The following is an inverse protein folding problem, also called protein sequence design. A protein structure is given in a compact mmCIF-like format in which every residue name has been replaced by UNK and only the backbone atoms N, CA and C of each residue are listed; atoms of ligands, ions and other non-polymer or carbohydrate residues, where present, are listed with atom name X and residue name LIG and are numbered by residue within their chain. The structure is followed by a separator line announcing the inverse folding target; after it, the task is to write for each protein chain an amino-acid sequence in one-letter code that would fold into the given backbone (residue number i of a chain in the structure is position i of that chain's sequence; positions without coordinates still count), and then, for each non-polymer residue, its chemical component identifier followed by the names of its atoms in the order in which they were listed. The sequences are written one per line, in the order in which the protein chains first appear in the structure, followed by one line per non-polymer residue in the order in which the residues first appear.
data_IF_216536580218
#
_entry.id   IF_216536580218
#
_cell.length_a   1.000
_cell.length_b   1.000
_cell.length_c   1.000
_cell.angle_alpha   90.00
_cell.angle_beta   90.00
_cell.angle_gamma   90.00
#
_symmetry.space_group_name_H-M   'P 1'
#
loop_
_entity.id
_entity.type
_entity.pdbx_description
1 polymer ?
#
# COMPACT_ATOMS: atom_id res chain seq x y z
N UNK A 1 -12.87 -17.24 7.91
CA UNK A 1 -12.28 -18.42 7.15
C UNK A 1 -10.90 -18.09 6.20
N UNK A 2 -10.92 -17.16 6.01
CA UNK A 2 -9.61 -16.61 5.03
C UNK A 2 -9.08 -15.44 6.47
N UNK A 3 -9.37 -14.92 7.46
CA UNK A 3 -9.27 -14.15 8.77
C UNK A 3 -7.96 -15.51 9.47
N UNK A 4 -8.66 -17.20 9.28
CA UNK A 4 -7.72 -17.94 10.20
C UNK A 4 -6.80 -18.26 8.94
N UNK A 5 -6.94 -18.30 7.65
CA UNK A 5 -6.30 -18.90 7.08
C UNK A 5 -5.11 -18.08 7.00
N UNK A 6 -5.36 -16.52 6.98
CA UNK A 6 -4.33 -15.09 6.97
C UNK A 6 -3.43 -15.44 8.40
N UNK A 7 -4.49 -15.56 9.39
CA UNK A 7 -3.87 -15.65 10.57
C UNK A 7 -2.82 -16.74 10.91
N UNK A 8 -3.08 -17.58 10.37
CA UNK A 8 -1.70 -19.08 10.39
C UNK A 8 -0.49 -18.55 9.30
N UNK A 9 -1.37 -18.29 8.00
CA UNK A 9 -0.39 -17.69 7.22
C UNK A 9 1.06 -16.53 7.93
N UNK A 10 0.23 -15.28 8.59
CA UNK A 10 1.01 -14.24 9.38
C UNK A 10 1.93 -15.15 10.62
N UNK A 11 1.21 -15.48 11.16
CA UNK A 11 1.48 -16.60 12.76
C UNK A 11 2.77 -17.16 11.92
N UNK A 12 3.37 -17.52 11.07
CA UNK A 12 4.42 -18.49 10.89
C UNK A 12 5.82 -18.03 10.31
N UNK A 13 5.42 -17.17 9.21
CA UNK A 13 5.94 -16.02 8.63
C UNK A 13 6.86 -15.03 10.31
N UNK A 14 5.48 -14.90 10.91
CA UNK A 14 6.26 -14.35 11.93
C UNK A 14 7.19 -15.66 13.11
N UNK A 15 6.49 -16.64 13.27
CA UNK A 15 7.61 -17.64 14.22
C UNK A 15 8.85 -18.01 13.23
N UNK A 16 9.16 -18.24 12.48
CA UNK A 16 10.48 -18.78 11.48
C UNK A 16 11.70 -18.11 11.97
N UNK A 17 10.70 -16.66 11.91
CA UNK A 17 12.14 -15.08 11.93
C UNK A 17 12.11 -14.55 13.46
N UNK A 18 10.77 -14.91 13.44
CA UNK A 18 10.71 -13.96 15.18
C UNK A 18 11.39 -14.56 16.32
N UNK A 19 11.65 -16.51 16.13
CA UNK A 19 12.42 -17.24 16.89
C UNK A 19 13.31 -16.52 17.15
N UNK A 20 13.99 -16.28 16.22
CA UNK A 20 15.39 -15.76 16.32
C UNK A 20 15.48 -14.64 17.37
N UNK A 21 14.67 -13.46 17.08
CA UNK A 21 14.47 -12.54 18.19
C UNK A 21 13.63 -12.52 19.87
N UNK A 22 12.91 -14.08 19.75
CA UNK A 22 12.40 -14.27 21.04
C UNK A 22 13.92 -14.92 21.88
N UNK A 23 14.55 -15.96 20.91
CA UNK A 23 16.04 -16.62 21.44
C UNK A 23 16.98 -15.37 22.01
N UNK A 24 17.15 -14.17 22.06
CA UNK A 24 18.06 -13.11 21.97
C UNK A 24 17.20 -12.61 22.64
N UNK A 25 15.74 -12.84 23.56
CA UNK A 25 15.48 -12.03 24.67
C UNK A 25 14.98 -10.65 24.47
N UNK A 26 14.75 -10.68 23.19
CA UNK A 26 14.33 -9.37 23.11
C UNK A 26 12.76 -8.86 22.90
N UNK A 27 11.73 -10.13 22.67
CA UNK A 27 10.11 -10.40 22.69
C UNK A 27 9.58 -11.27 23.20
N UNK A 28 8.39 -10.96 23.89
CA UNK A 28 7.51 -11.75 24.31
C UNK A 28 6.20 -12.13 23.14
N UNK A 29 5.75 -13.83 23.84
CA UNK A 29 5.30 -13.99 22.60
C UNK A 29 3.85 -13.71 22.50
N UNK A 30 3.86 -12.48 23.17
CA UNK A 30 2.42 -12.23 23.24
C UNK A 30 1.79 -10.83 22.87
N UNK A 31 2.87 -10.15 21.75
CA UNK A 31 2.85 -9.47 20.81
C UNK A 31 2.60 -8.80 19.39
N UNK A 32 1.90 -10.14 18.63
CA UNK A 32 2.01 -10.31 17.04
C UNK A 32 -0.17 -9.50 17.37
N UNK A 33 -0.34 -8.85 16.30
CA UNK A 33 -1.40 -8.66 15.65
C UNK A 33 -1.64 -8.45 14.04
N UNK A 34 -2.97 -8.16 13.46
CA UNK A 34 -2.96 -8.42 12.09
C UNK A 34 -2.03 -7.17 11.17
N UNK A 35 -1.74 -6.42 11.93
CA UNK A 35 -1.03 -5.25 11.56
C UNK A 35 0.38 -4.98 11.69
N UNK A 36 0.82 -6.20 12.33
CA UNK A 36 2.45 -6.35 13.13
C UNK A 36 3.20 -6.54 11.99
N UNK A 37 4.39 -5.69 11.35
CA UNK A 37 5.25 -6.21 9.87
C UNK A 37 5.54 -7.54 10.40
N UNK A 38 5.49 -8.42 9.57
CA UNK A 38 6.23 -10.11 9.73
C UNK A 38 6.41 -9.98 8.03
N UNK A 39 8.14 -10.55 8.09
CA UNK A 39 8.52 -11.41 6.91
C UNK A 39 7.71 -12.52 6.56
N UNK A 40 6.84 -12.42 5.57
CA UNK A 40 6.99 -14.20 4.74
C UNK A 40 7.39 -13.99 3.34
N UNK A 41 7.58 -15.39 3.01
CA UNK A 41 7.31 -15.71 1.57
C UNK A 41 5.79 -16.03 0.78
N UNK A 42 5.77 -15.30 -0.02
CA UNK A 42 4.78 -15.50 -1.01
C UNK A 42 4.25 -17.05 -1.50
N UNK A 43 5.27 -17.31 -1.72
CA UNK A 43 5.62 -18.80 -1.67
C UNK A 43 5.21 -20.08 -1.54
N UNK A 44 5.36 -19.83 0.12
CA UNK A 44 5.16 -20.31 0.95
C UNK A 44 3.76 -20.12 1.54
N UNK A 45 2.98 -19.09 1.51
CA UNK A 45 1.83 -18.63 1.76
C UNK A 45 0.98 -19.44 0.64
N UNK A 46 1.22 -19.46 -0.48
CA UNK A 46 0.42 -19.72 -1.93
C UNK A 46 0.55 -21.66 -1.46
N UNK A 47 1.74 -21.87 -1.24
CA UNK A 47 2.04 -23.37 -1.03
C UNK A 47 0.63 -23.60 0.08
N UNK A 48 0.64 -23.03 1.06
CA UNK A 48 -0.54 -23.11 2.51
C UNK A 48 -1.55 -23.52 1.87
N UNK A 49 -1.86 -22.07 1.15
CA UNK A 49 -3.39 -22.27 0.70
C UNK A 49 -3.65 -23.33 0.00
N UNK A 50 -2.85 -23.74 -1.42
CA UNK A 50 -2.99 -24.48 -2.27
C UNK A 50 -3.37 -26.13 -1.42
N UNK A 51 -2.16 -26.28 -0.82
CA UNK A 51 -2.15 -27.40 0.43
C UNK A 51 -3.57 -27.93 1.40
N UNK A 52 -3.74 -26.54 1.91
CA UNK A 52 -5.06 -27.06 2.67
C UNK A 52 -6.65 -27.06 1.37
N UNK A 53 -6.44 -26.84 0.46
CA UNK A 53 -7.14 -26.91 -0.80
C UNK A 53 -7.06 -28.01 -1.38
N UNK A 54 -6.50 -28.64 -1.49
CA UNK A 54 -6.19 -29.98 -2.39
C UNK A 54 -5.86 -30.99 -1.20
N UNK A 55 -5.84 -30.88 0.29
CA UNK A 55 -5.55 -31.51 1.73
C UNK A 55 -6.48 -32.96 0.98
N UNK A 56 -5.61 -33.91 1.22
CA UNK A 56 -6.15 -35.84 1.29
C UNK A 56 -5.19 -36.00 1.97
N UNK A 57 -5.91 -37.42 2.92
CA UNK A 57 -5.51 -37.89 4.18
C UNK A 57 -5.81 -39.39 3.59
N UNK A 58 -4.59 -40.09 4.40
CA UNK A 58 -5.31 -41.86 4.98
C UNK A 58 -4.99 -41.72 6.04
N UNK A 59 -5.95 -43.12 6.72
CA UNK A 59 -5.57 -43.16 8.07
C UNK A 59 -5.07 -45.04 7.88
N UNK A 60 -3.93 -45.14 8.44
CA UNK A 60 -3.46 -46.20 8.97
C UNK A 60 -2.37 -46.51 10.20
N UNK A 61 -2.54 -47.83 10.73
CA UNK A 61 -2.52 -47.74 12.00
C UNK A 61 -2.43 -46.76 13.27
N UNK A 62 -3.86 -46.72 13.06
CA UNK A 62 -3.84 -45.15 14.08
C UNK A 62 -3.67 -44.30 13.96
N UNK A 63 -2.95 -43.78 12.99
CA UNK A 63 -2.25 -42.40 12.61
C UNK A 63 -2.60 -41.91 11.10
N UNK A 64 -2.80 -40.62 11.58
CA UNK A 64 -3.47 -40.14 9.88
C UNK A 64 -2.16 -39.27 9.54
N UNK A 65 -1.93 -39.96 7.83
CA UNK A 65 -0.65 -39.84 6.83
C UNK A 65 -1.08 -39.04 5.87
N UNK A 66 -0.14 -37.92 5.18
CA UNK A 66 -0.57 -37.13 3.69
C UNK A 66 -0.66 -38.07 2.84
N UNK A 67 -1.85 -37.60 1.18
CA UNK A 67 -1.96 -38.66 0.41
C UNK A 67 -0.97 -37.82 -0.50
N UNK A 68 0.57 -37.57 -0.73
CA UNK A 68 0.91 -37.38 -1.82
C UNK A 68 1.29 -37.96 -2.81
N UNK A 69 2.13 -37.35 -3.97
CA UNK A 69 2.65 -37.82 -5.05
C UNK A 69 4.37 -38.35 -4.88
N UNK A 70 5.14 -39.38 -5.11
CA UNK A 70 4.68 -40.33 -5.48
C UNK A 70 4.15 -41.29 -3.93
N UNK A 71 2.83 -42.42 -4.43
CA UNK A 71 2.47 -42.98 -2.90
C UNK A 71 3.77 -43.75 -2.22
N UNK A 72 4.80 -43.84 -2.41
CA UNK A 72 5.44 -43.96 -1.89
C UNK A 72 5.71 -43.23 -0.45
N UNK A 73 5.96 -42.37 -0.24
CA UNK A 73 6.15 -41.69 0.69
C UNK A 73 5.57 -41.27 1.57
N UNK A 74 5.44 -42.02 2.54
CA UNK A 74 4.54 -42.22 4.44
C UNK A 74 4.82 -41.00 5.16
N UNK A 75 4.67 -39.78 5.01
CA UNK A 75 4.50 -39.05 5.66
C UNK A 75 3.05 -38.68 6.87
N UNK A 76 3.45 -38.27 7.79
CA UNK A 76 2.84 -38.20 9.32
C UNK A 76 2.10 -36.68 8.62
N UNK A 77 0.98 -37.09 9.20
CA UNK A 77 -0.04 -35.48 9.04
C UNK A 77 0.74 -34.57 9.94
N UNK A 78 1.36 -33.62 9.70
CA UNK A 78 1.77 -32.56 10.51
C UNK A 78 1.17 -31.21 9.31
N UNK A 79 0.50 -30.00 10.03
CA UNK A 79 0.24 -29.07 9.63
C UNK A 79 1.24 -28.05 9.43
N UNK A 80 2.67 -28.27 9.92
CA UNK A 80 3.74 -27.38 9.37
C UNK A 80 4.16 -27.91 8.10
N UNK A 81 3.90 -29.11 7.63
CA UNK A 81 4.32 -29.72 6.46
C UNK A 81 3.59 -28.68 5.04
N UNK A 82 2.25 -28.60 5.42
CA UNK A 82 1.36 -27.50 4.37
C UNK A 82 1.99 -26.49 3.57
N UNK A 83 3.27 -25.65 4.19
CA UNK A 83 4.07 -24.66 3.83
C UNK A 83 5.17 -24.83 2.54
N UNK A 84 5.37 -26.21 2.11
CA UNK A 84 6.24 -26.42 1.52
C UNK A 84 5.27 -26.91 -0.40
N UNK A 85 5.84 -26.86 -1.18
CA UNK A 85 5.15 -27.70 -2.22
C UNK A 85 5.16 -29.00 -1.88
N UNK A 86 3.46 -29.35 -1.86
CA UNK A 86 3.11 -30.75 -1.71
C UNK A 86 2.28 -30.68 -3.14
N UNK A 87 2.06 -32.17 -3.53
CA UNK A 87 1.03 -32.61 -4.42
C UNK A 87 0.02 -33.87 -4.00
N UNK A 88 -0.57 -33.52 -3.93
CA UNK A 88 -1.88 -34.71 -3.05
C UNK A 88 -2.17 -35.48 -4.45
N UNK A 89 -2.59 -36.54 -3.39
CA UNK A 89 -3.79 -37.64 -4.46
C UNK A 89 -4.71 -37.16 -4.74
N UNK A 90 -5.51 -37.53 -5.42
CA UNK A 90 -7.10 -37.53 -5.66
C UNK A 90 -7.96 -38.36 -4.52
N UNK A 91 -8.83 -37.44 -4.10
CA UNK A 91 -9.58 -38.60 -3.27
C UNK A 91 -10.16 -39.72 -4.06
N UNK A 92 -10.04 -41.14 -3.23
CA UNK A 92 -10.59 -42.25 -4.52
C UNK A 92 -11.74 -42.93 -3.89
N UNK A 93 -12.62 -42.01 -2.93
CA UNK A 93 -13.90 -42.46 -2.91
C UNK A 93 -14.52 -43.50 -1.98
N UNK A 94 -14.67 -44.73 -2.31
CA UNK A 94 -15.21 -46.07 -1.99
C UNK A 94 -13.95 -46.86 -2.06
N UNK A 95 -13.04 -46.79 -2.77
CA UNK A 95 -12.26 -47.81 -3.50
C UNK A 95 -10.77 -47.56 -2.58
N UNK A 96 -10.10 -48.63 -2.41
CA UNK A 96 -8.46 -48.51 -1.58
C UNK A 96 -7.63 -47.72 -3.07
N UNK A 97 -6.42 -46.85 -2.44
CA UNK A 97 -5.13 -46.56 -3.08
C UNK A 97 -4.91 -47.37 -3.74
N UNK A 98 -3.75 -47.69 -4.97
CA UNK A 98 -3.36 -48.86 -5.52
C UNK A 98 -2.08 -48.81 -4.30
N UNK A 99 -1.33 -47.54 -4.48
CA UNK A 99 -0.15 -47.17 -3.89
C UNK A 99 -0.45 -47.35 -2.82
N UNK A 100 -1.08 -46.96 -1.80
CA UNK A 100 -1.19 -46.83 -0.44
C UNK A 100 -1.93 -48.08 0.68
N UNK A 101 -2.71 -49.09 -0.31
CA UNK A 101 -3.32 -49.64 -0.03
C UNK A 101 -4.70 -49.29 1.24
N UNK A 102 -4.91 -48.02 1.01
CA UNK A 102 -6.44 -47.59 2.29
C UNK A 102 -6.88 -46.46 1.40
N UNK A 103 -7.52 -46.47 2.40
CA UNK A 103 -8.65 -44.80 1.52
C UNK A 103 -7.97 -43.48 1.71
N UNK A 104 -8.30 -42.61 0.67
CA UNK A 104 -7.67 -41.28 0.46
C UNK A 104 -9.00 -40.74 0.65
N UNK A 105 -9.06 -40.00 1.45
CA UNK A 105 -10.13 -39.01 1.51
C UNK A 105 -9.37 -37.45 1.96
N UNK A 106 -10.55 -36.65 1.72
CA UNK A 106 -10.41 -35.31 2.04
C UNK A 106 -10.49 -34.71 3.15
N UNK A 107 -9.48 -34.13 3.47
CA UNK A 107 -9.22 -33.69 5.01
C UNK A 107 -9.29 -31.91 5.35
N UNK A 108 -9.74 -31.00 6.16
CA UNK A 108 -9.81 -30.33 6.64
C UNK A 108 -11.06 -28.93 6.28
N UNK A 109 -11.71 -29.54 5.28
CA UNK A 109 -12.93 -29.03 4.67
C UNK A 109 -12.77 -27.94 3.96
N UNK A 110 -11.69 -27.25 3.32
CA UNK A 110 -11.47 -26.46 2.53
C UNK A 110 -11.45 -26.62 1.14
N UNK A 111 -11.90 -27.96 0.60
CA UNK A 111 -11.29 -28.36 -0.37
C UNK A 111 -12.01 -27.93 -1.84
N UNK A 112 -11.62 -27.20 -2.42
CA UNK A 112 -11.99 -26.58 -3.91
C UNK A 112 -13.08 -24.84 -3.58
N UNK A 113 -12.47 -24.41 -1.72
CA UNK A 113 -12.87 -23.22 -1.27
C UNK A 113 -12.00 -22.45 -2.09
N UNK A 114 -10.67 -22.58 -2.36
CA UNK A 114 -10.15 -21.22 -2.78
C UNK A 114 -10.00 -21.36 -4.28
N UNK A 115 -10.18 -21.90 -4.68
CA UNK A 115 -9.82 -22.56 -6.63
C UNK A 115 -9.70 -20.68 -7.03
N UNK A 116 -10.74 -19.97 -6.94
CA UNK A 116 -10.86 -18.29 -7.19
C UNK A 116 -9.99 -17.63 -6.84
N UNK A 117 -9.81 -17.99 -5.45
CA UNK A 117 -8.82 -16.83 -4.83
C UNK A 117 -7.43 -17.48 -5.53
N UNK A 118 -6.85 -18.55 -5.20
CA UNK A 118 -5.56 -18.99 -5.91
C UNK A 118 -5.25 -18.60 -7.27
N UNK A 119 -6.33 -19.37 -8.10
CA UNK A 119 -6.08 -18.65 -9.60
C UNK A 119 -5.83 -16.56 -9.78
N UNK A 120 -6.52 -16.03 -9.18
CA UNK A 120 -6.25 -14.58 -9.08
C UNK A 120 -4.91 -14.16 -7.99
N UNK A 121 -4.55 -15.13 -7.37
CA UNK A 121 -3.25 -14.96 -6.36
C UNK A 121 -2.08 -14.71 -7.18
N UNK A 122 -2.24 -15.95 -8.17
CA UNK A 122 -1.42 -16.32 -9.18
C UNK A 122 -1.41 -15.43 -10.56
N UNK A 123 -2.53 -14.99 -11.01
CA UNK A 123 -2.51 -14.04 -11.82
C UNK A 123 -1.89 -12.76 -11.74
N UNK A 124 -2.13 -12.43 -10.51
CA UNK A 124 -1.16 -11.08 -9.78
C UNK A 124 -0.03 -11.27 -9.86
N UNK A 125 0.66 -12.61 -9.30
CA UNK A 125 2.14 -12.61 -8.81
C UNK A 125 2.50 -13.10 -10.26
N UNK A 126 1.89 -13.34 -11.44
CA UNK A 126 2.71 -13.58 -12.95
C UNK A 126 2.60 -11.84 -13.55
N UNK A 127 1.90 -11.07 -13.07
CA UNK A 127 1.69 -9.66 -13.50
C UNK A 127 2.68 -8.80 -13.68
N UNK A 128 3.51 -8.91 -14.90
CA UNK A 128 4.79 -8.41 -14.55
C UNK A 128 4.82 -6.40 -14.34
N UNK A 129 3.86 -5.99 -14.49
CA UNK A 129 3.58 -4.72 -13.63
C UNK A 129 3.69 -4.45 -12.27
N UNK A 130 3.26 -5.44 -11.48
CA UNK A 130 3.56 -6.12 -10.33
C UNK A 130 5.02 -6.41 -9.92
N UNK A 131 6.28 -6.97 -11.05
CA UNK A 131 7.47 -7.24 -10.53
C UNK A 131 8.37 -6.25 -9.74
N UNK A 132 7.76 -4.99 -9.61
CA UNK A 132 8.62 -4.35 -9.00
C UNK A 132 8.20 -4.16 -7.38
N UNK A 133 7.24 -4.72 -6.96
CA UNK A 133 6.78 -5.07 -5.87
C UNK A 133 7.11 -6.94 -5.43
N UNK A 134 6.96 -7.87 -6.47
CA UNK A 134 6.76 -9.25 -6.16
C UNK A 134 8.27 -9.58 -6.68
N UNK A 135 9.11 -9.24 -7.33
CA UNK A 135 10.56 -9.54 -7.94
C UNK A 135 11.25 -8.56 -7.73
N UNK A 136 11.98 -8.66 -6.42
CA UNK A 136 13.25 -7.84 -5.92
C UNK A 136 13.66 -9.14 -5.43
N UNK A 137 15.09 -9.17 -6.54
CA UNK A 137 16.23 -10.51 -6.06
C UNK A 137 16.47 -10.19 -4.95
N UNK A 138 16.93 -11.92 -4.50
CA UNK A 138 17.49 -12.16 -3.26
C UNK A 138 16.09 -11.85 -2.02
N UNK A 139 16.24 -13.05 -1.06
CA UNK A 139 15.44 -12.73 0.09
C UNK A 139 15.65 -11.91 1.16
N UNK A 140 14.47 -10.90 1.02
CA UNK A 140 14.51 -9.14 1.76
C UNK A 140 14.77 -9.47 3.24
N UNK A 141 16.15 -9.18 3.75
CA UNK A 141 16.42 -9.06 4.91
C UNK A 141 15.62 -8.18 5.58
N UNK A 142 15.56 -8.28 7.36
CA UNK A 142 14.60 -7.23 7.85
C UNK A 142 15.84 -6.48 8.47
N UNK A 143 16.74 -6.15 7.78
CA UNK A 143 18.03 -4.55 8.01
C UNK A 143 17.15 -4.06 7.09
N UNK A 144 16.38 -4.48 6.27
CA UNK A 144 16.57 -3.42 4.75
C UNK A 144 15.31 -3.19 5.02
N UNK A 145 14.47 -3.35 6.28
CA UNK A 145 13.63 -2.32 6.47
C UNK A 145 14.33 -1.19 7.08
N UNK A 146 14.88 -1.43 7.87
CA UNK A 146 15.31 -0.35 8.12
C UNK A 146 16.17 0.79 7.52
N UNK A 147 16.65 0.26 6.39
CA UNK A 147 17.13 0.91 5.11
C UNK A 147 15.96 1.61 4.02
N UNK A 148 15.08 1.17 4.52
CA UNK A 148 13.56 1.34 3.38
C UNK A 148 12.83 3.03 4.19
N UNK A 149 12.78 2.58 5.81
CA UNK A 149 12.02 3.45 6.74
C UNK A 149 13.32 4.84 6.44
N UNK A 150 14.62 4.82 6.53
CA UNK A 150 15.32 5.43 6.28
C UNK A 150 15.45 6.22 5.18
N UNK A 151 15.20 5.91 4.05
CA UNK A 151 14.67 6.32 2.66
C UNK A 151 13.76 7.32 2.71
N UNK A 152 12.72 6.88 3.65
CA UNK A 152 11.55 7.63 3.75
C UNK A 152 11.81 8.56 4.86
N UNK A 153 12.33 8.60 5.36
CA UNK A 153 12.94 9.74 6.11
C UNK A 153 13.60 10.48 6.00
N UNK A 154 14.68 10.20 4.85
CA UNK A 154 15.27 11.47 3.97
C UNK A 154 17.22 11.02 4.95
N UNK A 155 17.09 9.86 5.35
CA UNK A 155 18.53 9.69 5.91
C UNK A 155 18.79 9.04 4.84
N UNK A 156 20.22 9.51 4.04
CA UNK A 156 20.77 8.71 2.89
C UNK A 156 22.33 8.24 3.41
N UNK A 157 22.97 7.42 2.68
CA UNK A 157 24.05 6.89 2.91
C UNK A 157 24.69 7.75 3.22
N UNK A 158 26.05 7.84 3.94
CA UNK A 158 27.30 8.78 4.22
C UNK A 158 26.52 9.81 5.52
N UNK A 159 26.05 10.05 5.41
CA UNK A 159 25.39 10.38 6.90
C UNK A 159 24.78 12.03 6.52
N UNK A 160 23.87 12.24 4.83
CA UNK A 160 23.37 13.32 4.71
C UNK A 160 21.79 13.33 5.27
N UNK A 161 21.32 14.35 5.08
CA UNK A 161 20.10 14.08 5.64
C UNK A 161 19.36 14.96 4.78
N UNK A 162 17.79 14.20 4.33
CA UNK A 162 16.84 15.77 3.55
C UNK A 162 15.81 15.79 4.00
N UNK A 163 15.16 17.21 4.33
CA UNK A 163 14.34 17.34 5.25
C UNK A 163 12.67 16.87 4.09
N UNK A 164 12.96 16.80 2.92
CA UNK A 164 11.91 16.65 1.86
C UNK A 164 12.07 15.42 1.09
N UNK A 165 11.84 14.07 1.09
CA UNK A 165 11.67 12.69 0.43
C UNK A 165 10.41 13.17 -0.60
N UNK A 166 10.71 12.17 -1.81
CA UNK A 166 9.95 12.81 -3.15
C UNK A 166 9.63 11.51 -3.72
N UNK A 167 8.50 11.19 -3.68
CA UNK A 167 8.06 9.53 -4.14
C UNK A 167 7.40 9.95 -5.65
N UNK A 168 8.87 9.58 -6.84
CA UNK A 168 8.56 9.73 -8.03
C UNK A 168 7.17 8.47 -8.32
N UNK A 169 5.73 8.54 -8.80
CA UNK A 169 4.40 7.53 -8.93
C UNK A 169 4.12 7.83 -10.96
N UNK A 170 4.93 8.62 -11.04
CA UNK A 170 4.84 8.85 -12.72
C UNK A 170 3.99 7.30 -13.67
N UNK A 171 5.00 6.42 -13.46
CA UNK A 171 5.03 5.76 -13.75
C UNK A 171 4.35 3.93 -13.47
N UNK A 172 3.70 4.66 -11.99
CA UNK A 172 2.66 3.80 -11.60
C UNK A 172 1.31 3.38 -12.34
N UNK A 173 0.72 2.40 -12.54
CA UNK A 173 -0.42 2.23 -13.15
C UNK A 173 -1.65 2.45 -12.07
N UNK A 174 -2.60 3.51 -12.12
CA UNK A 174 -3.34 3.33 -11.27
C UNK A 174 -4.23 2.46 -9.80
N UNK A 175 -4.32 1.14 -10.41
CA UNK A 175 -4.71 0.51 -9.59
C UNK A 175 -3.53 0.38 -8.52
N UNK A 176 -2.46 0.04 -8.47
CA UNK A 176 -0.99 0.06 -8.17
C UNK A 176 -1.09 1.05 -7.08
N UNK A 177 -1.04 2.15 -7.70
CA UNK A 177 -0.84 3.67 -7.64
C UNK A 177 -2.10 3.82 -5.77
N UNK A 178 -2.86 3.15 -5.74
CA UNK A 178 -3.71 2.86 -4.17
C UNK A 178 -3.10 2.14 -3.37
N UNK A 179 -2.79 1.07 -3.76
CA UNK A 179 -1.94 0.18 -3.16
C UNK A 179 -0.63 0.55 -2.53
N UNK A 180 0.51 0.92 -3.18
CA UNK A 180 1.65 1.74 -3.00
C UNK A 180 1.54 2.40 -1.65
N UNK A 181 0.60 3.90 -1.97
CA UNK A 181 0.19 5.09 -1.25
C UNK A 181 -0.66 4.34 -0.01
N UNK A 182 -1.31 3.11 0.08
CA UNK A 182 -2.12 2.75 0.93
C UNK A 182 -0.64 1.90 2.23
N UNK A 183 0.21 1.12 1.88
CA UNK A 183 1.09 0.96 2.36
C UNK A 183 2.13 1.29 2.55
N UNK A 184 2.92 2.65 1.92
CA UNK A 184 3.72 3.27 2.53
C UNK A 184 2.96 4.55 3.97
N UNK A 185 1.69 4.61 3.72
CA UNK A 185 0.73 5.53 4.95
C UNK A 185 0.77 4.79 6.05
N UNK A 186 0.63 3.29 5.62
CA UNK A 186 0.57 1.97 7.26
C UNK A 186 1.43 2.25 7.46
N UNK A 187 2.97 1.91 6.97
CA UNK A 187 3.90 1.75 7.36
C UNK A 187 4.54 3.24 8.21
N UNK A 188 4.46 4.38 7.80
CA UNK A 188 4.92 5.15 8.06
C UNK A 188 4.06 5.52 9.21
N UNK A 189 2.75 5.38 9.52
CA UNK A 189 2.04 5.85 10.72
C UNK A 189 2.89 4.57 11.49
N UNK A 190 2.34 3.03 11.42
CA UNK A 190 2.87 2.49 12.44
C UNK A 190 4.45 2.72 12.88
N UNK A 191 5.78 2.93 11.77
CA UNK A 191 6.69 3.70 12.43
C UNK A 191 6.65 4.54 13.52
N UNK A 192 5.80 5.60 13.54
CA UNK A 192 5.92 6.76 14.46
C UNK A 192 5.11 6.29 15.58
N UNK A 193 4.30 5.11 15.36
CA UNK A 193 3.30 4.86 16.81
C UNK A 193 4.65 4.10 17.65
N UNK A 194 5.62 3.12 17.03
CA UNK A 194 6.37 2.13 17.90
C UNK A 194 7.36 3.07 18.02
N UNK A 195 7.69 4.30 17.43
CA UNK A 195 8.84 5.50 17.75
C UNK A 195 8.07 5.77 19.19
N UNK A 196 7.33 6.57 19.31
CA UNK A 196 6.33 6.88 20.31
C UNK A 196 6.59 5.67 21.49
N UNK A 197 6.46 4.42 21.34
CA UNK A 197 6.26 3.57 22.42
C UNK A 197 7.66 3.01 22.81
N UNK A 198 8.60 2.93 21.71
CA UNK A 198 10.01 2.50 22.50
C UNK A 198 10.73 3.80 22.88
N UNK A 199 11.01 5.21 22.72
CA UNK A 199 11.29 6.18 23.05
C UNK A 199 9.83 6.79 24.12
N UNK A 200 10.09 6.01 25.55
CA UNK A 200 9.47 6.86 26.44
C UNK A 200 9.24 8.13 26.81
N UNK A 201 9.92 9.09 26.00
CA UNK A 201 10.02 10.32 25.96
C UNK A 201 8.26 11.12 25.50
N UNK A 202 8.37 12.08 26.06
CA UNK A 202 6.45 12.39 25.66
C UNK A 202 6.24 13.34 24.70
N UNK A 203 8.13 13.47 24.37
CA UNK A 203 8.19 14.26 23.07
C UNK A 203 8.61 13.70 21.76
N UNK A 204 8.19 13.91 20.74
CA UNK A 204 8.01 13.38 19.39
C UNK A 204 9.24 14.53 18.84
N UNK A 205 10.35 13.76 18.77
CA UNK A 205 11.60 14.58 18.12
C UNK A 205 11.43 14.97 16.53
N UNK A 206 11.12 13.80 15.81
CA UNK A 206 10.77 14.32 14.59
C UNK A 206 9.16 14.23 13.59
N UNK A 207 8.61 15.14 14.21
CA UNK A 207 6.99 15.15 13.18
C UNK A 207 7.09 14.49 11.79
N UNK A 208 6.25 13.86 11.29
CA UNK A 208 6.24 13.53 9.95
C UNK A 208 4.87 14.07 9.25
N UNK A 209 5.47 14.86 7.93
CA UNK A 209 4.13 15.11 7.46
C UNK A 209 3.99 14.38 6.22
N UNK A 210 3.22 13.84 5.89
CA UNK A 210 3.04 12.94 4.67
C UNK A 210 1.75 14.01 3.23
N UNK A 211 2.45 14.05 2.58
CA UNK A 211 1.73 15.37 1.62
C UNK A 211 1.40 13.89 -0.05
N UNK A 212 -0.01 14.12 0.04
CA UNK A 212 -0.63 13.30 -0.99
C UNK A 212 -1.20 14.42 -2.02
N UNK A 213 -0.54 13.94 -3.20
CA UNK A 213 -0.61 14.95 -4.88
C UNK A 213 -2.00 13.83 -4.94
N UNK A 214 -2.31 14.86 -5.79
CA UNK A 214 -3.33 14.03 -6.71
C UNK A 214 -4.34 13.25 -6.37
N UNK A 215 -4.61 13.62 -4.80
CA UNK A 215 -5.35 12.85 -3.90
C UNK A 215 -6.76 12.29 -4.53
N UNK A 216 -7.24 12.75 -5.47
CA UNK A 216 -9.16 11.99 -5.57
C UNK A 216 -8.76 11.09 -6.82
N UNK A 217 -7.34 10.97 -6.79
CA UNK A 217 -7.12 9.76 -8.13
C UNK A 217 -7.03 8.31 -6.81
N UNK A 218 -6.92 8.55 -5.85
CA UNK A 218 -6.69 7.89 -5.08
C UNK A 218 -7.45 7.49 -3.12
N UNK A 219 -8.01 8.96 -3.27
CA UNK A 219 -9.07 8.62 -2.16
C UNK A 219 -10.45 9.44 -2.62
N UNK A 220 -11.20 8.75 -3.28
CA UNK A 220 -12.39 8.97 -4.01
C UNK A 220 -13.65 9.29 -2.80
N UNK A 221 -14.63 10.02 -3.18
CA UNK A 221 -15.71 10.25 -2.16
C UNK A 221 -16.33 8.83 -2.17
N UNK A 222 -16.61 8.13 -2.75
CA UNK A 222 -17.35 7.04 -3.25
C UNK A 222 -16.49 6.00 -2.76
N UNK A 223 -17.25 4.66 -1.96
CA UNK A 223 -16.63 3.78 -1.78
C UNK A 223 -16.99 2.42 -2.24
N UNK A 224 -15.83 2.61 -3.24
CA UNK A 224 -15.06 1.43 -4.19
C UNK A 224 -14.31 0.27 -3.32
N UNK A 225 -14.49 -0.73 -3.24
CA UNK A 225 -13.45 -1.89 -3.02
C UNK A 225 -12.46 -1.60 -2.94
N UNK A 226 -11.49 -1.33 -4.71
CA UNK A 226 -10.45 -0.48 -4.80
C UNK A 226 -9.76 0.16 -3.66
N UNK A 227 -10.63 1.12 -3.55
CA UNK A 227 -9.95 2.18 -2.51
C UNK A 227 -10.19 2.30 -1.10
N UNK A 228 -10.51 1.16 -0.78
CA UNK A 228 -10.89 0.76 1.12
C UNK A 228 -9.47 0.87 1.58
N UNK A 229 -8.75 0.15 1.39
CA UNK A 229 -7.33 -0.08 2.16
C UNK A 229 -6.55 1.31 1.91
N UNK A 230 -6.25 2.70 1.12
CA UNK A 230 -5.81 3.35 0.92
C UNK A 230 -6.92 4.66 1.90
N UNK A 231 -7.74 4.58 1.63
CA UNK A 231 -9.33 5.53 2.67
C UNK A 231 -8.67 5.13 3.75
N UNK A 232 -9.04 4.33 4.38
CA UNK A 232 -8.84 3.53 5.74
C UNK A 232 -7.46 3.87 6.29
N UNK A 233 -6.01 3.89 5.61
CA UNK A 233 -4.78 3.93 6.14
C UNK A 233 -4.64 6.02 6.30
N UNK A 234 -5.58 6.31 4.94
CA UNK A 234 -4.96 8.06 5.17
C UNK A 234 -6.45 8.40 6.52
N UNK A 235 -7.53 7.82 6.63
CA UNK A 235 -8.19 8.44 7.62
C UNK A 235 -8.34 8.05 9.05
N UNK A 236 -7.42 6.74 9.15
CA UNK A 236 -6.78 6.57 10.43
C UNK A 236 -5.59 7.51 10.85
N UNK A 237 -4.61 8.11 9.30
CA UNK A 237 -3.56 9.35 9.85
C UNK A 237 -4.58 10.68 10.28
N UNK A 238 -5.26 11.00 9.54
CA UNK A 238 -5.99 12.17 10.07
C UNK A 238 -6.42 11.94 11.09
N UNK A 239 -7.30 10.81 11.73
CA UNK A 239 -8.18 10.86 13.06
C UNK A 239 -7.01 10.70 13.86
N UNK A 240 -5.72 10.43 13.87
CA UNK A 240 -5.17 9.36 14.53
C UNK A 240 -3.67 10.30 15.40
N UNK A 241 -3.53 10.54 13.58
CA UNK A 241 -1.73 10.97 13.45
C UNK A 241 -1.27 11.98 14.65
N UNK A 242 -2.01 12.65 14.79
CA UNK A 242 -1.62 14.07 15.54
C UNK A 242 -1.00 13.26 17.44
N UNK A 243 -1.44 12.44 17.57
CA UNK A 243 -1.16 11.50 18.80
C UNK A 243 0.53 10.78 18.69
N UNK A 244 0.45 10.52 17.53
CA UNK A 244 2.01 10.04 17.01
C UNK A 244 2.83 10.97 16.52
N UNK A 245 2.47 12.02 15.66
CA UNK A 245 3.44 12.84 15.52
C UNK A 245 3.14 12.83 13.53
N UNK A 246 2.40 12.25 13.36
CA UNK A 246 2.16 11.77 11.68
C UNK A 246 1.07 13.07 11.47
N UNK A 247 1.66 13.61 10.43
CA UNK A 247 0.36 14.54 9.73
C UNK A 247 0.00 14.10 8.23
N UNK A 248 -1.18 15.01 7.98
CA UNK A 248 -1.53 14.46 6.22
C UNK A 248 -1.83 15.84 5.61
N UNK A 249 -1.19 16.44 4.42
CA UNK A 249 -1.45 17.39 3.43
C UNK A 249 -2.26 16.49 2.38
N UNK A 250 -3.87 16.98 1.90
CA UNK A 250 -4.14 16.28 0.74
C UNK A 250 -4.20 17.63 0.03
N UNK A 251 -3.20 17.14 -1.51
CA UNK A 251 -3.48 18.12 -2.34
C UNK A 251 -4.47 17.74 -3.89
N UNK A 252 -5.20 18.74 -4.00
CA UNK A 252 -5.99 18.16 -5.57
C UNK A 252 -6.49 19.09 -5.95
N UNK A 253 -6.82 19.00 -7.32
CA UNK A 253 -7.16 20.28 -8.07
C UNK A 253 -8.89 19.56 -7.83
N UNK A 254 -9.71 18.74 -7.54
CA UNK A 254 -10.62 18.66 -7.17
C UNK A 254 -11.32 18.19 -6.08
N UNK A 255 -11.67 18.71 -5.14
CA UNK A 255 -11.94 18.65 -3.69
C UNK A 255 -13.13 18.36 -3.56
N UNK A 256 -13.56 18.10 -4.66
CA UNK A 256 -15.64 17.75 -4.48
C UNK A 256 -14.92 16.04 -4.44
N UNK A 257 -14.13 15.73 -5.27
CA UNK A 257 -14.31 14.26 -5.98
C UNK A 257 -13.17 13.20 -4.23
N UNK A 258 -13.02 14.20 -3.18
CA UNK A 258 -12.52 13.53 -1.92
C UNK A 258 -13.54 13.21 -0.76
N UNK A 259 -12.85 12.00 -0.44
CA UNK A 259 -13.56 11.58 0.75
C UNK A 259 -13.79 12.90 2.00
N UNK A 260 -15.28 13.03 2.03
CA UNK A 260 -15.83 13.65 2.83
C UNK A 260 -15.14 13.52 4.23
N UNK A 261 -14.96 12.15 4.91
CA UNK A 261 -14.46 11.97 6.43
C UNK A 261 -13.18 12.24 6.05
N UNK A 262 -12.31 12.43 5.45
CA UNK A 262 -11.10 12.93 4.96
C UNK A 262 -10.94 14.34 5.53
N UNK A 263 -11.62 14.95 4.54
CA UNK A 263 -11.86 16.16 4.18
C UNK A 263 -12.55 16.94 5.51
N UNK A 264 -13.35 16.14 6.54
CA UNK A 264 -13.59 16.70 7.56
C UNK A 264 -12.19 16.52 9.09
N UNK A 265 -11.50 16.34 8.62
CA UNK A 265 -10.24 16.56 9.54
C UNK A 265 -9.41 17.52 9.00
N UNK A 266 -9.26 17.96 8.29
CA UNK A 266 -8.71 18.94 7.76
C UNK A 266 -8.91 20.20 8.70
N UNK A 267 -7.95 20.46 9.10
CA UNK A 267 -7.76 21.76 10.14
C UNK A 267 -7.66 22.89 9.20
N UNK A 268 -6.79 23.29 8.27
CA UNK A 268 -6.16 24.00 7.88
C UNK A 268 -6.37 23.80 6.07
N UNK A 269 -7.04 24.87 5.51
CA UNK A 269 -6.79 25.21 4.13
C UNK A 269 -5.63 25.79 3.23
N UNK A 270 -5.36 25.75 2.30
CA UNK A 270 -5.05 26.76 1.44
C UNK A 270 -5.42 26.25 -0.23
N UNK A 271 -6.58 27.42 -0.35
CA UNK A 271 -7.34 27.01 -1.71
C UNK A 271 -7.13 28.46 -2.67
N UNK A 272 -6.57 28.03 -3.30
CA UNK A 272 -5.67 28.27 -4.67
C UNK A 272 -6.97 28.75 -5.74
N UNK A 273 -7.19 29.30 -6.71
CA UNK A 273 -7.84 29.32 -7.61
C UNK A 273 -8.83 28.14 -8.04
N UNK A 274 -9.77 27.87 -7.86
CA UNK A 274 -10.85 27.16 -8.15
C UNK A 274 -12.14 27.97 -9.24
N UNK A 275 -12.61 27.09 -10.39
CA UNK A 275 -13.00 27.64 -11.53
C UNK A 275 -14.11 26.86 -11.73
N UNK A 276 -14.30 25.49 -11.09
CA UNK A 276 -15.72 24.32 -10.86
C UNK A 276 -16.26 24.84 -10.23
N UNK A 277 -17.74 25.21 -10.37
CA UNK A 277 -18.79 25.61 -9.52
C UNK A 277 -19.09 24.46 -8.38
N UNK A 278 -18.97 23.04 -8.84
CA UNK A 278 -19.11 22.16 -7.65
C UNK A 278 -17.87 22.11 -6.89
N UNK A 279 -16.58 22.55 -7.13
CA UNK A 279 -15.43 22.54 -6.10
C UNK A 279 -15.57 23.57 -5.59
N UNK A 280 -15.84 25.39 -5.94
CA UNK A 280 -16.08 26.25 -5.41
C UNK A 280 -17.21 26.06 -4.27
N UNK A 281 -18.68 25.44 -4.56
CA UNK A 281 -20.21 24.76 -3.44
C UNK A 281 -19.22 24.42 -2.47
N UNK A 282 -18.57 23.36 -2.63
CA UNK A 282 -18.15 22.21 -1.99
C UNK A 282 -17.25 22.94 -0.99
N UNK A 283 -16.08 23.90 -1.37
CA UNK A 283 -15.38 24.71 -0.22
C UNK A 283 -15.94 25.63 0.32
N UNK A 284 -16.95 26.22 -0.13
CA UNK A 284 -18.06 27.14 0.58
C UNK A 284 -18.70 26.69 1.69
N UNK A 285 -19.27 25.66 1.91
CA UNK A 285 -19.78 24.96 2.99
C UNK A 285 -18.95 24.74 4.19
N UNK A 286 -17.35 25.10 4.32
CA UNK A 286 -16.59 24.97 4.72
C UNK A 286 -15.92 26.18 5.56
N UNK A 287 -16.28 27.38 5.31
CA UNK A 287 -15.47 28.50 5.31
C UNK A 287 -16.97 28.98 6.33
N UNK A 288 -16.66 29.14 7.65
CA UNK A 288 -17.00 30.26 8.17
C UNK A 288 -17.60 31.59 7.71
N UNK A 289 -19.20 31.84 8.07
CA UNK A 289 -19.79 32.66 7.23
C UNK A 289 -19.12 33.73 7.43
N UNK A 290 -18.24 34.24 8.51
CA UNK A 290 -18.03 35.31 8.64
C UNK A 290 -16.67 35.63 7.64
N UNK A 291 -16.22 34.82 6.82
CA UNK A 291 -15.61 34.93 5.79
C UNK A 291 -15.87 34.42 4.25
N UNK A 292 -17.41 34.60 4.42
CA UNK A 292 -18.48 33.92 3.22
C UNK A 292 -17.65 34.74 1.84
N UNK A 293 -17.86 36.37 2.14
CA UNK A 293 -17.59 37.22 1.05
C UNK A 293 -16.33 36.65 0.36
N UNK A 294 -15.58 36.91 0.68
CA UNK A 294 -13.86 36.42 0.72
C UNK A 294 -14.08 35.05 -0.68
N UNK A 295 -15.12 34.12 0.09
CA UNK A 295 -14.90 32.83 -0.78
C UNK A 295 -15.68 32.94 -2.07
N UNK A 296 -16.87 34.41 -1.94
CA UNK A 296 -17.61 34.38 -3.09
C UNK A 296 -16.85 34.27 -4.44
N UNK A 297 -15.65 34.84 -4.65
CA UNK A 297 -14.38 35.40 -5.48
C UNK A 297 -13.47 34.23 -5.47
N UNK A 298 -13.48 32.77 -5.21
CA UNK A 298 -12.46 31.49 -5.59
C UNK A 298 -12.24 31.72 -6.97
N UNK A 299 -12.79 31.85 -7.96
CA UNK A 299 -12.78 32.10 -9.25
C UNK A 299 -11.51 33.24 -9.97
N UNK A 300 -11.82 34.59 -8.96
CA UNK A 300 -10.78 35.43 -9.44
C UNK A 300 -9.70 35.76 -8.60
N UNK A 301 -9.34 34.39 -7.95
CA UNK A 301 -8.29 34.29 -7.86
C UNK A 301 -7.16 34.64 -9.01
N UNK A 302 -5.83 35.25 -8.63
CA UNK A 302 -4.93 35.29 -9.78
C UNK A 302 -3.69 34.01 -9.62
N UNK A 303 -3.12 33.39 -10.27
CA UNK A 303 -1.85 32.62 -10.38
C UNK A 303 -1.32 33.27 -8.85
N UNK A 304 -0.73 32.16 -8.50
CA UNK A 304 0.09 32.67 -6.79
C UNK A 304 -1.09 32.99 -5.52
N UNK A 305 -2.14 33.64 -5.89
CA UNK A 305 -3.12 34.06 -4.61
C UNK A 305 -4.25 32.68 -4.07
N UNK A 306 -3.95 32.41 -2.63
CA UNK A 306 -3.86 31.56 -2.44
C UNK A 306 -5.02 32.36 -1.03
N UNK A 307 -6.26 31.61 -1.11
CA UNK A 307 -7.30 32.13 0.65
C UNK A 307 -6.41 30.82 1.48
N UNK A 308 -6.13 31.30 2.52
CA UNK A 308 -5.85 30.35 4.15
C UNK A 308 -6.91 30.74 5.05
N UNK A 309 -7.31 29.48 5.46
CA UNK A 309 -8.17 29.00 6.61
C UNK A 309 -7.98 28.23 7.48
N UNK A 310 -8.31 28.12 8.64
CA UNK A 310 -8.26 27.38 9.65
C UNK A 310 -7.04 27.46 10.97
N UNK A 311 -6.80 26.53 11.76
CA UNK A 311 -5.92 26.75 12.79
C UNK A 311 -3.96 27.10 12.38
N UNK A 312 -4.00 27.39 11.01
CA UNK A 312 -3.07 27.63 10.43
C UNK A 312 -2.44 28.92 10.89
N UNK A 313 -3.66 29.71 10.53
CA UNK A 313 -3.81 32.06 10.62
C UNK A 313 -4.94 32.20 11.78
N UNK A 314 -4.43 33.32 12.46
CA UNK A 314 -5.31 33.46 12.94
C UNK A 314 -6.83 34.55 12.48
N UNK A 315 -6.28 34.85 11.33
CA UNK A 315 -7.59 35.07 10.64
C UNK A 315 -7.74 34.90 9.43
N UNK A 316 -8.77 34.17 8.42
CA UNK A 316 -8.71 33.96 7.24
C UNK A 316 -8.29 35.21 5.94
N UNK A 317 -7.17 34.90 5.60
CA UNK A 317 -6.01 35.87 4.85
C UNK A 317 -6.10 35.40 3.18
N UNK A 318 -5.91 35.99 2.45
CA UNK A 318 -5.79 35.94 0.82
C UNK A 318 -4.31 36.37 0.98
N UNK A 319 -3.29 35.85 0.56
CA UNK A 319 -1.71 35.78 0.33
C UNK A 319 -1.51 35.62 -1.04
N UNK A 320 -0.24 36.58 -1.39
CA UNK A 320 0.24 35.75 -2.87
C UNK A 320 1.81 34.83 -2.30
N UNK A 321 1.67 33.63 -2.75
CA UNK A 321 2.60 32.43 -2.86
C UNK A 321 3.86 33.38 -3.25
N UNK A 322 5.32 33.51 -2.86
CA UNK A 322 6.50 33.93 -3.37
C UNK A 322 6.76 32.87 -4.87
N UNK A 323 7.18 33.48 -5.28
CA UNK A 323 7.73 32.44 -6.59
C UNK A 323 9.47 31.51 -6.33
N UNK A 324 9.20 30.53 -6.37
CA UNK A 324 10.72 30.30 -6.22
C UNK A 324 11.73 30.37 -7.81
N UNK A 325 13.14 30.45 -7.30
CA UNK A 325 14.24 30.43 -8.08
C UNK A 325 13.99 29.47 -9.50
N UNK A 326 14.63 30.00 -10.15
CA UNK A 326 14.36 29.09 -11.77
C UNK A 326 14.69 27.70 -11.17
N UNK A 327 15.98 27.48 -10.63
CA UNK A 327 16.71 26.19 -10.22
C UNK A 327 16.14 25.37 -9.20
N UNK A 328 14.82 25.58 -8.84
CA UNK A 328 14.42 25.54 -7.49
C UNK A 328 12.73 25.11 -7.94
N UNK A 329 12.65 25.37 -9.59
CA UNK A 329 11.17 25.23 -9.74
C UNK A 329 11.30 23.81 -10.68
N UNK A 330 10.16 22.75 -10.05
CA UNK A 330 9.95 21.74 -10.54
C UNK A 330 10.07 21.43 -11.95
N UNK A 331 10.38 20.07 -12.87
CA UNK A 331 10.84 20.42 -14.18
C UNK A 331 9.01 19.83 -14.57
N UNK A 332 8.24 21.01 -14.59
CA UNK A 332 6.82 20.51 -15.14
C UNK A 332 6.96 21.99 -15.67
N UNK A 333 7.06 21.76 -17.31
CA UNK A 333 6.87 22.96 -18.31
C UNK A 333 5.52 22.28 -18.89
N UNK A 334 4.44 23.05 -19.28
CA UNK A 334 3.52 22.22 -19.87
C UNK A 334 3.22 22.48 -21.64
N UNK A 335 3.38 21.33 -22.05
CA UNK A 335 3.72 21.52 -23.74
C UNK A 335 2.63 23.29 -24.07
N UNK A 336 3.84 24.05 -24.73
CA UNK A 336 3.33 25.34 -25.09
C UNK A 336 2.02 24.68 -26.25
N UNK A 337 1.45 24.32 -26.39
CA UNK A 337 0.27 24.06 -27.43
C UNK A 337 -0.28 25.01 -28.16
N UNK A 338 -0.22 26.47 -28.07
CA UNK A 338 -0.45 27.30 -28.81
C UNK A 338 0.83 27.61 -29.86
N UNK A 339 2.11 27.84 -28.98
CA UNK A 339 3.27 28.17 -30.19
C UNK A 339 3.26 26.80 -30.83
N UNK A 340 3.89 25.73 -30.42
CA UNK A 340 3.65 24.67 -30.96
C UNK A 340 2.46 24.32 -32.50
N UNK A 341 1.58 24.84 -32.32
CA UNK A 341 0.15 24.21 -33.15
C UNK A 341 0.66 25.59 -34.56
N UNK A 342 1.18 26.97 -34.34
CA UNK A 342 1.82 27.64 -35.19
C UNK A 342 2.84 27.32 -36.00
N UNK A 343 4.02 26.29 -35.56
CA UNK A 343 4.76 25.63 -35.88
C UNK A 343 4.23 24.51 -37.31
N UNK A 344 5.13 24.34 -38.23
CA UNK A 344 4.88 23.42 -39.20
C UNK A 344 4.79 21.92 -38.63
N UNK A 345 4.35 21.17 -39.31
CA UNK A 345 4.17 19.76 -38.81
C UNK A 345 5.57 19.14 -38.80
N UNK A 346 6.15 18.72 -37.68
CA UNK A 346 7.70 17.91 -37.41
C UNK A 346 7.59 16.65 -37.77
N UNK A 347 8.21 16.09 -39.24
CA UNK A 347 8.64 14.75 -39.41
C UNK A 347 8.68 14.06 -37.96
N UNK A 348 8.10 13.02 -37.68
CA UNK A 348 7.92 12.16 -36.32
C UNK A 348 8.97 11.06 -36.61
N UNK A 349 10.33 11.29 -36.92
CA UNK A 349 11.47 10.29 -37.64
C UNK A 349 11.64 9.39 -35.57
N UNK A 350 11.36 9.85 -34.59
CA UNK A 350 11.31 9.26 -33.53
C UNK A 350 10.39 8.30 -32.97
N UNK A 351 9.06 7.71 -33.93
CA UNK A 351 8.24 7.34 -33.69
C UNK A 351 8.83 5.80 -33.48
N UNK A 352 9.52 5.32 -34.07
CA UNK A 352 10.47 3.72 -33.72
C UNK A 352 10.65 3.44 -32.11
N UNK A 353 11.53 5.00 -31.59
CA UNK A 353 12.13 4.95 -30.47
C UNK A 353 10.94 4.87 -28.90
N UNK A 354 9.63 5.85 -29.99
CA UNK A 354 8.75 6.07 -28.77
C UNK A 354 7.91 5.06 -28.94
N UNK A 355 7.69 4.14 -29.85
CA UNK A 355 6.83 2.73 -29.66
C UNK A 355 8.25 1.85 -29.08
N UNK A 356 9.35 1.71 -29.30
CA UNK A 356 10.29 0.87 -28.40
C UNK A 356 9.65 1.27 -27.04
N UNK A 357 10.08 2.45 -26.03
CA UNK A 357 9.76 2.90 -25.03
C UNK A 357 8.21 2.53 -24.39
N UNK A 358 7.35 2.80 -25.56
CA UNK A 358 5.84 2.19 -25.23
C UNK A 358 5.75 0.58 -25.08
N UNK A 359 6.47 -0.19 -25.79
CA UNK A 359 6.86 -1.97 -25.64
C UNK A 359 7.57 -2.00 -24.01
N UNK A 360 8.43 -1.44 -23.50
CA UNK A 360 9.05 -1.68 -22.15
C UNK A 360 8.61 -1.18 -21.17
N UNK A 361 7.84 -1.98 -20.27
CA UNK A 361 7.93 -1.41 -19.17
C UNK A 361 8.69 -0.87 -18.61
N UNK A 362 8.60 0.50 -18.34
CA UNK A 362 9.91 1.05 -17.85
C UNK A 362 10.64 0.20 -16.34
N UNK A 363 11.70 -0.29 -16.72
CA UNK A 363 12.18 -1.17 -15.28
C UNK A 363 13.80 -0.18 -15.86
N UNK A 364 13.86 0.99 -14.85
CA UNK A 364 15.07 1.41 -13.97
C UNK A 364 14.41 2.22 -13.17
#
# INVERSE_FOLDING_TARGET
MLSRCTAVAFRRATQDRAIGWVNEGKLDQQTFDFDTPAYFSLDEVINYIMNINDLTVYYKDGKTYLAILPASNLIEYDENRLWERINFENSTGNSKHTGFGEKVSKYGGFNGEFDRFISRLESRKNDDRLDFIIKRGEENKTEELSNVIKQFLGFKEAGDISNVTVIDQSGISFDVLSVAVSLISRLMFNFMYYAKKVHTSQDIENPLLIVYEEAHNYIPKYNDVKYRAVKESIERIAKEGRKYGVSAMIVSQRPSEISETIFSQCNSFVVMRLTNPTDQNYIKKLIPDSVSSISENLSGLESREALILGSSIPMPTILRVNELAEHKKPKSTDVNFMDKWKENWNELNMIPDIVDEMIIPLAE
#
